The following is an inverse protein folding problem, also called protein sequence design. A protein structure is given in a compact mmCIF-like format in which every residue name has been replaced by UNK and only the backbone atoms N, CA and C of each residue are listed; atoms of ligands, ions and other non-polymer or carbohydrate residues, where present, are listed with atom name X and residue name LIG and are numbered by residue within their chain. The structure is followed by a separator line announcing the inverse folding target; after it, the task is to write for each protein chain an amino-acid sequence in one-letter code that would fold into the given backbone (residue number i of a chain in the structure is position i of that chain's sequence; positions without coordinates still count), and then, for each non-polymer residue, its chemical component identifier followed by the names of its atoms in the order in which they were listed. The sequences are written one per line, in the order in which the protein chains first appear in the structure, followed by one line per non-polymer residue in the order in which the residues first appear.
data_IF_166679976128
#
_entry.id   IF_166679976128
#
_cell.length_a   1.000
_cell.length_b   1.000
_cell.length_c   1.000
_cell.angle_alpha   90.00
_cell.angle_beta   90.00
_cell.angle_gamma   90.00
#
_symmetry.space_group_name_H-M   'P 1'
#
loop_
_entity.id
_entity.type
_entity.pdbx_description
1 polymer ?
#
# COMPACT_ATOMS: atom_id res chain seq x y z
N UNK A 1 41.44 -31.48 -12.80
CA UNK A 1 41.78 -31.08 -11.87
C UNK A 1 40.00 -30.41 -11.76
N UNK A 2 39.31 -31.37 -10.89
CA UNK A 2 37.82 -31.19 -11.02
C UNK A 2 37.38 -30.42 -10.06
N UNK A 3 36.80 -28.78 -10.41
CA UNK A 3 36.03 -28.41 -8.85
C UNK A 3 34.51 -28.80 -9.05
N UNK A 4 34.15 -29.10 -7.94
CA UNK A 4 32.93 -29.31 -7.44
C UNK A 4 32.42 -27.82 -6.55
N UNK A 5 31.29 -27.16 -7.00
CA UNK A 5 30.22 -26.23 -6.62
C UNK A 5 29.89 -27.05 -5.13
N UNK A 6 30.60 -26.34 -3.82
CA UNK A 6 29.72 -26.81 -2.45
C UNK A 6 28.54 -26.15 -2.60
N UNK A 7 27.33 -26.76 -2.12
CA UNK A 7 25.89 -26.29 -1.86
C UNK A 7 25.63 -25.81 -0.25
N UNK A 8 26.00 -24.46 -0.29
CA UNK A 8 25.58 -23.78 1.05
C UNK A 8 23.97 -23.81 1.30
N UNK A 9 23.20 -25.09 1.86
CA UNK A 9 22.31 -25.70 1.89
C UNK A 9 22.03 -24.40 3.61
N UNK A 10 21.73 -23.47 3.70
CA UNK A 10 20.81 -22.65 4.70
C UNK A 10 19.39 -23.70 5.05
N UNK A 11 19.88 -24.12 6.09
CA UNK A 11 19.01 -25.20 7.11
C UNK A 11 18.35 -24.02 8.06
N UNK A 12 17.38 -23.20 7.93
CA UNK A 12 16.71 -22.41 8.35
C UNK A 12 15.98 -23.79 9.87
N UNK A 13 16.59 -23.38 10.96
CA UNK A 13 16.31 -24.14 12.48
C UNK A 13 14.78 -24.25 12.59
N UNK A 14 14.00 -24.59 11.99
CA UNK A 14 12.34 -24.70 12.23
C UNK A 14 12.06 -24.66 13.75
N UNK A 15 12.23 -24.22 14.65
CA UNK A 15 12.10 -23.63 16.14
C UNK A 15 10.56 -24.06 15.80
N UNK A 16 10.40 -25.30 16.53
CA UNK A 16 9.04 -25.91 16.67
C UNK A 16 8.78 -25.74 18.05
N UNK A 17 8.48 -24.55 18.53
CA UNK A 17 7.41 -24.05 20.02
C UNK A 17 6.32 -24.36 19.74
N UNK A 18 5.94 -25.53 19.89
CA UNK A 18 4.43 -26.31 20.02
C UNK A 18 4.15 -26.40 21.34
N UNK A 19 4.52 -25.50 22.13
CA UNK A 19 3.58 -25.14 23.48
C UNK A 19 2.72 -23.61 23.65
N UNK A 20 1.70 -23.89 24.02
CA UNK A 20 0.72 -23.03 24.73
C UNK A 20 0.28 -21.84 23.73
N UNK A 21 -0.12 -21.77 22.59
CA UNK A 21 -1.26 -20.90 22.04
C UNK A 21 -2.67 -20.81 21.99
N UNK A 22 -3.19 -22.01 22.92
CA UNK A 22 -4.51 -22.28 22.89
C UNK A 22 -5.35 -21.64 24.37
N UNK A 23 -4.88 -20.46 24.86
CA UNK A 23 -5.52 -19.73 26.09
C UNK A 23 -5.34 -18.62 26.24
N UNK A 24 -5.57 -17.22 25.17
CA UNK A 24 -5.53 -16.47 25.03
C UNK A 24 -7.25 -16.35 24.53
N UNK A 25 -8.03 -16.79 24.61
CA UNK A 25 -9.20 -16.52 24.80
C UNK A 25 -10.26 -16.22 26.01
N UNK A 26 -9.77 -15.23 26.82
CA UNK A 26 -10.15 -14.62 28.16
C UNK A 26 -10.35 -13.38 28.29
N UNK A 27 -11.50 -13.09 28.05
CA UNK A 27 -12.08 -11.43 27.96
C UNK A 27 -11.82 -11.06 29.51
N UNK A 28 -10.45 -10.05 29.81
CA UNK A 28 -10.84 -9.67 30.72
C UNK A 28 -9.77 -7.74 30.28
N UNK A 29 -10.59 -6.93 30.47
CA UNK A 29 -10.03 -5.66 31.02
C UNK A 29 -8.36 -5.43 31.28
N UNK A 30 -7.40 -5.50 29.85
CA UNK A 30 -6.02 -6.04 30.19
C UNK A 30 -5.41 -4.52 30.99
N UNK A 31 -4.60 -4.36 31.98
CA UNK A 31 -4.03 -3.31 32.35
C UNK A 31 -2.87 -3.16 31.80
N UNK A 32 -3.31 -1.61 30.54
CA UNK A 32 -1.83 -1.83 29.85
C UNK A 32 -0.56 -1.39 30.44
N UNK A 33 -0.83 -0.73 31.41
CA UNK A 33 0.05 -0.58 32.36
C UNK A 33 1.14 -1.87 32.70
N UNK A 34 0.86 -2.98 32.86
CA UNK A 34 1.51 -4.42 33.46
C UNK A 34 2.76 -5.34 32.19
N UNK A 35 1.76 -4.68 30.62
CA UNK A 35 2.43 -5.23 29.18
C UNK A 35 3.32 -4.65 28.91
N UNK A 36 4.57 -5.01 28.13
CA UNK A 36 5.16 -4.23 27.14
C UNK A 36 4.32 -3.37 25.94
N UNK A 37 4.90 -2.32 25.83
CA UNK A 37 3.92 -1.47 25.06
C UNK A 37 3.43 -2.10 23.79
N UNK A 38 4.97 -2.21 23.47
CA UNK A 38 4.98 -3.09 21.87
C UNK A 38 3.95 -4.20 21.27
N UNK A 39 3.89 -5.08 22.48
CA UNK A 39 3.06 -6.39 22.77
C UNK A 39 1.55 -6.01 22.84
N UNK A 40 0.74 -4.77 23.25
CA UNK A 40 -0.17 -4.28 23.67
C UNK A 40 -0.52 -3.76 21.94
N UNK A 41 0.23 -3.42 21.39
CA UNK A 41 0.28 -2.72 19.70
C UNK A 41 0.15 -3.76 19.00
N UNK A 42 0.77 -4.51 19.01
CA UNK A 42 1.08 -5.83 18.51
C UNK A 42 -0.40 -6.88 18.39
N UNK A 43 -0.69 -6.77 19.46
CA UNK A 43 -2.06 -7.73 20.09
C UNK A 43 -3.31 -6.78 19.07
N UNK A 44 -3.06 -5.02 19.24
CA UNK A 44 -4.22 -4.94 18.42
C UNK A 44 -3.93 -4.59 17.01
N UNK A 45 -3.43 -4.63 16.94
CA UNK A 45 -3.17 -4.73 15.34
C UNK A 45 -3.42 -6.40 14.88
N UNK A 46 -2.99 -6.85 15.66
CA UNK A 46 -3.18 -8.79 15.06
C UNK A 46 -4.82 -9.10 15.45
N UNK A 47 -5.54 -8.43 16.24
CA UNK A 47 -6.90 -8.34 16.10
C UNK A 47 -7.76 -7.17 15.19
N UNK A 48 -7.23 -6.53 15.13
CA UNK A 48 -7.66 -5.32 13.71
C UNK A 48 -7.39 -6.41 12.75
N UNK A 49 -6.90 -7.27 12.23
CA UNK A 49 -6.14 -7.97 10.71
C UNK A 49 -7.10 -8.61 11.19
N UNK A 50 -7.31 -9.68 11.91
CA UNK A 50 -8.55 -10.84 11.74
C UNK A 50 -10.17 -10.15 11.83
N UNK A 51 -10.21 -9.09 12.23
CA UNK A 51 -11.68 -8.68 12.42
C UNK A 51 -11.74 -8.27 11.04
N UNK A 52 -10.63 -7.58 9.82
CA UNK A 52 -10.79 -7.61 9.05
C UNK A 52 -10.82 -8.53 8.11
N UNK A 53 -10.59 -9.59 8.09
CA UNK A 53 -10.22 -10.75 7.34
C UNK A 53 -12.08 -11.28 7.55
N UNK A 54 -11.94 -11.55 8.81
CA UNK A 54 -13.50 -12.06 9.40
C UNK A 54 -14.30 -11.41 8.17
N UNK A 55 -14.90 -10.32 7.98
CA UNK A 55 -15.75 -9.21 7.22
C UNK A 55 -15.42 -9.80 6.00
N UNK A 56 -14.88 -10.36 5.44
CA UNK A 56 -14.49 -10.42 4.15
C UNK A 56 -15.24 -11.23 3.43
N UNK A 57 -15.72 -10.67 2.24
CA UNK A 57 -17.01 -11.04 1.33
C UNK A 57 -16.35 -12.84 0.40
N UNK A 58 -17.62 -13.17 1.39
CA UNK A 58 -17.88 -14.88 0.78
C UNK A 58 -17.97 -15.41 -0.52
N UNK A 59 -19.14 -14.77 -1.16
CA UNK A 59 -19.58 -14.60 -2.23
C UNK A 59 -19.31 -13.78 -3.20
N UNK A 60 -19.50 -13.53 -4.83
CA UNK A 60 -19.32 -13.20 -5.71
C UNK A 60 -20.39 -11.28 -5.47
N UNK A 61 -21.77 -11.79 -5.63
CA UNK A 61 -22.17 -10.76 -4.59
C UNK A 61 -22.42 -10.02 -3.87
N UNK A 62 -21.98 -10.95 -2.84
CA UNK A 62 -21.58 -10.28 -1.55
C UNK A 62 -20.50 -9.01 -1.72
N UNK A 63 -19.24 -9.52 -2.51
CA UNK A 63 -18.24 -8.63 -2.58
C UNK A 63 -18.36 -7.24 -3.61
N UNK A 64 -19.70 -7.23 -4.82
CA UNK A 64 -20.14 -6.36 -5.15
C UNK A 64 -20.78 -5.13 -4.15
N UNK A 65 -21.68 -5.93 -3.56
CA UNK A 65 -22.24 -4.82 -2.85
C UNK A 65 -21.49 -4.52 -1.91
N UNK A 66 -20.46 -4.88 -0.99
CA UNK A 66 -19.41 -4.34 -0.25
C UNK A 66 -18.58 -3.43 -1.09
N UNK A 67 -18.17 -3.90 -2.08
CA UNK A 67 -17.59 -2.56 -3.20
C UNK A 67 -18.25 -1.09 -3.40
N UNK A 68 -19.69 -1.50 -3.27
CA UNK A 68 -19.64 -0.38 -3.80
C UNK A 68 -20.52 0.61 -2.48
N UNK A 69 -21.46 -0.40 -1.36
CA UNK A 69 -21.31 0.26 -0.01
C UNK A 69 -20.04 1.01 0.34
N UNK A 70 -18.82 0.36 0.38
CA UNK A 70 -17.61 1.03 0.43
C UNK A 70 -17.31 2.38 -0.41
N UNK A 71 -16.95 2.29 -1.57
CA UNK A 71 -16.34 3.32 -2.78
C UNK A 71 -17.57 4.07 -3.15
N UNK A 72 -18.86 3.90 -3.04
CA UNK A 72 -19.80 4.60 -4.18
C UNK A 72 -20.03 4.39 -5.33
N UNK A 73 -18.93 3.01 -5.84
CA UNK A 73 -18.71 3.03 -7.59
C UNK A 73 -19.24 1.66 -7.92
N UNK A 74 -19.57 1.38 -8.96
CA UNK A 74 -19.81 0.37 -9.47
C UNK A 74 -18.52 -0.75 -9.80
N UNK A 75 -17.72 -2.31 -9.17
CA UNK A 75 -16.77 -2.36 -9.63
C UNK A 75 -16.39 -2.82 -10.56
N UNK A 76 -15.05 -2.36 -11.02
CA UNK A 76 -13.82 -2.48 -12.44
C UNK A 76 -14.67 -3.54 -13.38
N UNK A 77 -14.53 -3.25 -14.42
CA UNK A 77 -14.41 -4.33 -15.36
C UNK A 77 -13.39 -5.32 -15.08
N UNK A 78 -13.89 -7.46 -15.32
CA UNK A 78 -12.65 -7.98 -14.82
C UNK A 78 -12.93 -8.25 -13.33
N UNK A 79 -13.91 -7.62 -12.28
CA UNK A 79 -13.81 -7.79 -10.75
C UNK A 79 -14.05 -9.28 -10.16
N UNK A 80 -15.05 -9.44 -11.54
CA UNK A 80 -15.76 -11.14 -10.80
C UNK A 80 -14.04 -12.21 -11.16
N UNK A 81 -13.54 -11.92 -12.89
CA UNK A 81 -12.01 -12.48 -12.75
C UNK A 81 -11.21 -12.47 -11.49
N UNK A 82 -11.07 -11.06 -11.22
CA UNK A 82 -10.14 -11.39 -9.68
C UNK A 82 -11.12 -12.04 -8.89
N UNK A 83 -12.32 -12.02 -8.50
CA UNK A 83 -13.13 -12.66 -6.91
C UNK A 83 -12.48 -14.04 -7.16
N UNK A 84 -12.60 -14.92 -8.02
CA UNK A 84 -12.50 -16.11 -8.56
C UNK A 84 -11.05 -16.54 -8.38
N UNK A 85 -9.92 -15.30 -9.05
CA UNK A 85 -8.57 -15.69 -9.08
C UNK A 85 -8.12 -15.80 -7.26
N UNK A 86 -8.77 -14.53 -6.81
CA UNK A 86 -8.99 -14.31 -5.00
C UNK A 86 -9.46 -15.97 -4.04
N UNK A 87 -9.80 -16.09 -4.79
CA UNK A 87 -10.56 -17.22 -4.12
C UNK A 87 -9.46 -18.31 -4.62
N UNK A 88 -9.52 -18.78 -5.49
CA UNK A 88 -8.72 -20.04 -6.02
C UNK A 88 -6.94 -20.24 -5.35
N UNK A 89 -6.79 -18.44 -5.24
CA UNK A 89 -5.84 -18.45 -4.12
C UNK A 89 -5.43 -18.50 -2.98
N UNK A 90 -6.57 -18.28 -1.98
CA UNK A 90 -6.40 -18.24 -0.91
C UNK A 90 -6.53 -16.81 -0.61
N UNK A 91 -6.51 -15.93 -0.56
CA UNK A 91 -6.01 -14.64 -0.47
C UNK A 91 -6.84 -14.17 0.60
N UNK A 92 -6.31 -13.66 1.42
CA UNK A 92 -7.27 -13.36 2.87
C UNK A 92 -7.58 -12.18 2.38
N UNK A 93 -8.09 -11.52 1.86
CA UNK A 93 -8.34 -9.86 1.53
C UNK A 93 -9.10 -10.05 -0.14
N UNK A 94 -10.22 -9.62 0.23
CA UNK A 94 -10.89 -10.14 -1.04
C UNK A 94 -11.69 -8.66 -2.09
N UNK A 95 -11.79 -7.47 -0.92
CA UNK A 95 -12.77 -6.46 -1.17
C UNK A 95 -12.50 -4.94 -0.69
N UNK A 96 -11.40 -5.39 0.24
CA UNK A 96 -10.58 -4.12 0.54
C UNK A 96 -9.49 -3.32 -0.25
N UNK A 97 -10.10 -2.12 -0.76
CA UNK A 97 -9.13 -1.69 -1.77
C UNK A 97 -8.89 -0.30 -1.18
N UNK A 98 -8.90 0.03 0.13
CA UNK A 98 -9.14 1.18 0.47
C UNK A 98 -7.44 2.09 0.20
N UNK A 99 -6.94 1.40 0.15
CA UNK A 99 -5.28 2.07 -0.46
C UNK A 99 -5.36 2.45 -1.63
N UNK A 100 -5.74 1.34 -2.56
CA UNK A 100 -6.22 1.44 -3.65
C UNK A 100 -6.62 2.63 -4.20
N UNK A 101 -7.74 2.53 -3.68
CA UNK A 101 -9.30 3.88 -4.38
C UNK A 101 -8.70 4.93 -3.83
N UNK A 102 -7.66 5.33 -2.67
CA UNK A 102 -7.14 6.83 -2.14
C UNK A 102 -6.13 6.99 -3.28
N UNK A 103 -5.25 6.33 -3.67
CA UNK A 103 -4.14 6.63 -4.53
C UNK A 103 -4.86 6.88 -5.98
N UNK A 104 -5.78 5.83 -6.00
CA UNK A 104 -6.38 6.10 -7.51
C UNK A 104 -7.60 7.80 -7.47
N UNK A 105 -7.65 8.02 -6.10
CA UNK A 105 -9.04 9.24 -6.03
C UNK A 105 -8.57 10.33 -7.18
N UNK A 106 -6.98 11.00 -7.15
CA UNK A 106 -7.37 11.80 -7.92
C UNK A 106 -7.42 11.79 -9.25
N UNK A 107 -7.24 10.45 -9.73
CA UNK A 107 -7.04 10.23 -11.34
C UNK A 107 -8.69 10.31 -12.07
N UNK A 108 -10.02 10.36 -10.49
CA UNK A 108 -11.24 9.95 -10.87
C UNK A 108 -11.76 10.68 -11.73
N UNK A 109 -11.39 12.02 -11.40
CA UNK A 109 -11.86 13.32 -11.77
C UNK A 109 -11.59 13.20 -13.02
N UNK A 110 -10.43 12.46 -14.01
CA UNK A 110 -10.18 12.71 -15.50
C UNK A 110 -10.59 11.22 -16.43
N UNK A 111 -11.01 11.79 -17.69
CA UNK A 111 -11.15 11.19 -18.55
C UNK A 111 -9.94 10.08 -18.91
N UNK A 112 -10.35 8.88 -19.53
CA UNK A 112 -9.44 7.72 -19.68
C UNK A 112 -7.85 8.90 -20.85
N UNK A 113 -8.78 9.32 -21.42
CA UNK A 113 -8.02 10.26 -22.88
C UNK A 113 -6.80 10.79 -21.78
N UNK A 114 -7.48 11.60 -21.02
CA UNK A 114 -6.30 12.34 -20.32
C UNK A 114 -5.50 11.94 -19.44
N UNK A 115 -5.74 10.58 -18.75
CA UNK A 115 -5.11 9.95 -18.13
C UNK A 115 -4.17 9.17 -19.02
N UNK A 116 -3.98 8.58 -20.06
CA UNK A 116 -3.26 8.41 -21.06
C UNK A 116 -2.79 9.06 -21.81
N UNK A 117 -2.97 10.08 -21.71
CA UNK A 117 -2.01 11.81 -22.21
C UNK A 117 -0.93 11.84 -21.76
N UNK A 118 -1.43 12.08 -20.33
CA UNK A 118 0.09 12.38 -19.05
C UNK A 118 1.16 11.04 -19.55
N UNK A 119 -0.06 9.78 -19.12
CA UNK A 119 1.29 8.88 -19.27
C UNK A 119 2.26 9.13 -20.99
N UNK A 120 1.47 9.29 -21.53
CA UNK A 120 2.51 9.50 -23.25
C UNK A 120 3.31 10.88 -23.21
N UNK A 121 2.98 11.93 -22.25
CA UNK A 121 3.61 13.10 -21.91
C UNK A 121 5.23 12.46 -21.21
N UNK A 122 4.43 11.99 -20.10
CA UNK A 122 5.51 11.26 -19.12
C UNK A 122 6.99 10.64 -20.13
N UNK A 123 6.27 9.70 -20.96
CA UNK A 123 6.95 9.01 -21.47
C UNK A 123 8.43 9.54 -22.26
N UNK A 124 7.65 10.45 -23.15
CA UNK A 124 8.20 11.49 -24.34
C UNK A 124 9.33 12.40 -23.44
N UNK A 125 9.10 12.83 -22.25
CA UNK A 125 9.83 13.61 -21.31
C UNK A 125 11.50 13.04 -21.11
N UNK A 126 12.51 13.69 -22.04
CA UNK A 126 13.47 13.75 -21.41
C UNK A 126 14.13 13.63 -20.49
N UNK A 127 13.34 14.50 -19.32
CA UNK A 127 13.35 14.49 -17.58
C UNK A 127 12.87 13.09 -17.22
N UNK A 128 12.12 12.73 -17.44
CA UNK A 128 11.45 11.91 -16.79
C UNK A 128 12.61 10.14 -17.19
N UNK A 129 13.69 9.64 -16.31
CA UNK A 129 13.89 8.73 -15.99
C UNK A 129 13.18 7.66 -15.66
N UNK A 130 11.76 7.64 -15.88
CA UNK A 130 10.89 6.68 -15.43
C UNK A 130 11.05 5.48 -16.43
N UNK A 131 10.78 4.18 -16.05
CA UNK A 131 10.62 3.02 -16.72
C UNK A 131 9.09 3.11 -17.17
N UNK A 132 8.97 2.34 -18.21
CA UNK A 132 7.32 2.26 -18.86
C UNK A 132 6.99 0.83 -19.06
N UNK A 133 6.36 -0.02 -18.39
CA UNK A 133 6.23 -1.13 -18.58
C UNK A 133 4.98 -0.86 -19.75
N UNK A 134 4.54 -1.99 -20.14
CA UNK A 134 3.66 -2.43 -21.43
C UNK A 134 3.45 -4.10 -21.74
N UNK A 135 1.78 -3.78 -20.99
CA UNK A 135 1.25 -4.80 -21.86
C UNK A 135 0.29 -4.61 -23.10
N UNK A 136 0.14 -5.63 -23.79
CA UNK A 136 -0.18 -5.89 -25.01
C UNK A 136 -1.01 -7.43 -25.34
N UNK A 137 -1.76 -7.31 -25.61
CA UNK A 137 -2.83 -8.87 -25.86
C UNK A 137 -2.22 -10.01 -24.70
N UNK A 138 -2.61 -9.13 -23.51
CA UNK A 138 -1.89 -10.27 -22.17
C UNK A 138 -0.58 -10.77 -22.07
N UNK A 139 0.51 -10.12 -23.17
CA UNK A 139 1.68 -10.15 -22.99
C UNK A 139 2.99 -9.06 -22.42
N UNK A 140 3.72 -9.16 -21.44
CA UNK A 140 4.75 -8.48 -21.54
C UNK A 140 5.59 -8.03 -22.79
N UNK A 141 5.27 -6.86 -23.24
CA UNK A 141 6.31 -6.14 -23.62
C UNK A 141 7.95 -6.12 -24.07
N UNK A 142 8.85 -7.48 -24.54
CA UNK A 142 10.27 -7.48 -23.74
C UNK A 142 11.39 -6.50 -23.44
N UNK A 143 11.10 -5.16 -24.21
CA UNK A 143 12.21 -4.14 -23.99
C UNK A 143 11.04 -3.23 -23.31
N UNK A 144 10.33 -3.22 -22.50
CA UNK A 144 9.81 -2.46 -21.62
C UNK A 144 9.89 -2.42 -20.11
N UNK A 145 9.28 -3.47 -19.62
CA UNK A 145 9.62 -4.16 -18.27
C UNK A 145 10.41 -5.39 -17.73
N UNK A 146 10.84 -4.97 -16.57
CA UNK A 146 12.26 -6.01 -16.04
C UNK A 146 11.86 -5.85 -14.47
N UNK A 147 11.51 -7.12 -14.08
CA UNK A 147 12.21 -6.99 -12.65
C UNK A 147 10.68 -7.33 -11.80
N UNK A 148 10.62 -7.29 -10.66
CA UNK A 148 9.79 -8.09 -9.77
C UNK A 148 8.10 -7.87 -10.12
N UNK A 149 7.84 -6.67 -10.70
CA UNK A 149 6.61 -6.60 -10.90
C UNK A 149 6.24 -7.33 -12.07
N UNK A 150 7.39 -7.60 -13.12
CA UNK A 150 6.75 -8.99 -14.57
C UNK A 150 6.04 -9.82 -13.68
N UNK A 151 7.34 -10.36 -13.38
CA UNK A 151 7.11 -11.46 -12.34
C UNK A 151 6.09 -12.01 -11.35
N UNK A 152 5.58 -11.03 -10.89
CA UNK A 152 4.47 -11.09 -9.57
C UNK A 152 3.12 -11.01 -10.35
N UNK A 153 2.66 -10.48 -11.77
CA UNK A 153 1.73 -10.12 -12.69
C UNK A 153 1.84 -11.54 -13.50
N UNK A 154 2.85 -11.99 -13.79
CA UNK A 154 3.18 -13.08 -15.01
C UNK A 154 1.92 -14.22 -15.26
N UNK A 155 0.87 -14.34 -13.77
CA UNK A 155 -0.33 -15.24 -14.05
C UNK A 155 -1.34 -14.78 -14.13
N UNK A 156 -1.12 -13.60 -14.24
CA UNK A 156 -2.86 -12.82 -14.77
C UNK A 156 -2.79 -11.73 -15.78
N UNK A 157 -1.70 -11.61 -16.25
CA UNK A 157 -1.10 -10.89 -18.18
C UNK A 157 -2.39 -11.42 -18.67
N UNK A 158 -2.92 -12.56 -18.90
CA UNK A 158 -3.51 -12.94 -19.84
C UNK A 158 -4.97 -12.29 -19.54
N UNK A 159 -5.28 -12.14 -18.22
CA UNK A 159 -6.82 -11.58 -18.24
C UNK A 159 -6.80 -9.59 -18.14
N UNK A 160 -5.47 -9.33 -18.38
CA UNK A 160 -5.47 -7.76 -18.64
C UNK A 160 -6.01 -7.35 -19.59
N UNK A 161 -6.30 -6.28 -19.72
CA UNK A 161 -6.34 -5.12 -20.47
C UNK A 161 -4.98 -4.63 -21.26
N UNK A 162 -4.90 -3.77 -22.12
CA UNK A 162 -3.82 -3.39 -22.90
C UNK A 162 -3.42 -1.86 -21.65
N UNK A 163 -2.09 -2.23 -21.29
CA UNK A 163 -1.82 -1.50 -20.27
C UNK A 163 -0.41 -0.18 -20.61
N UNK A 164 -0.51 0.55 -20.39
CA UNK A 164 0.50 1.42 -20.30
C UNK A 164 1.02 2.05 -19.04
N UNK A 165 1.90 1.28 -18.25
CA UNK A 165 2.11 1.86 -17.02
C UNK A 165 3.66 2.40 -16.39
N UNK A 166 3.75 4.02 -16.13
CA UNK A 166 4.87 4.21 -15.78
C UNK A 166 5.16 3.82 -14.63
N UNK A 167 6.78 3.55 -14.28
CA UNK A 167 6.86 2.56 -13.32
C UNK A 167 7.90 3.15 -12.73
N UNK A 168 8.01 3.22 -11.21
CA UNK A 168 9.48 3.81 -10.54
C UNK A 168 9.80 2.97 -10.41
N UNK A 169 11.50 2.57 -10.42
CA UNK A 169 12.19 1.72 -9.66
C UNK A 169 13.01 1.71 -9.17
N UNK A 170 13.08 2.94 -8.49
CA UNK A 170 14.26 3.39 -7.30
C UNK A 170 13.18 3.51 -6.08
N UNK A 171 13.97 3.79 -5.13
CA UNK A 171 13.40 3.47 -3.59
C UNK A 171 12.68 4.86 -3.40
N UNK A 172 13.46 5.99 -4.07
CA UNK A 172 12.63 7.73 -3.83
C UNK A 172 11.16 8.05 -4.66
N UNK A 173 10.10 8.45 -4.09
CA UNK A 173 9.28 8.31 -5.38
C UNK A 173 9.59 9.78 -6.15
N UNK A 174 8.79 9.43 -7.53
CA UNK A 174 8.93 10.87 -8.32
C UNK A 174 7.75 12.06 -8.39
N UNK A 175 6.30 11.47 -8.17
CA UNK A 175 5.25 12.47 -7.79
C UNK A 175 5.13 12.71 -6.18
N UNK A 176 4.88 13.76 -5.35
CA UNK A 176 4.51 14.41 -4.36
C UNK A 176 3.00 15.06 -4.28
N UNK A 177 2.10 14.74 -4.05
CA UNK A 177 1.41 15.47 -3.93
C UNK A 177 0.72 16.53 -3.02
N UNK A 178 1.08 18.10 -3.73
CA UNK A 178 1.21 19.04 -2.32
C UNK A 178 -0.28 19.64 -2.50
N UNK A 179 -0.98 19.56 -1.13
CA UNK A 179 -2.32 20.70 -1.55
C UNK A 179 -2.03 21.94 -1.99
N UNK A 180 -3.03 22.12 -2.86
CA UNK A 180 -3.55 23.65 -3.46
C UNK A 180 -2.56 23.59 -4.54
N UNK A 181 -1.35 22.78 -5.31
CA UNK A 181 -1.09 23.10 -6.19
C UNK A 181 -1.62 22.00 -7.34
N UNK A 182 -2.12 22.73 -8.26
CA UNK A 182 -2.97 22.21 -9.91
C UNK A 182 -1.74 22.67 -10.56
N UNK A 183 -0.67 23.02 -11.26
CA UNK A 183 0.23 22.56 -11.95
C UNK A 183 1.71 21.74 -11.83
N UNK A 184 2.09 20.75 -12.32
CA UNK A 184 3.29 20.07 -12.65
C UNK A 184 4.48 20.69 -12.89
N UNK A 185 5.43 20.32 -11.98
CA UNK A 185 6.79 20.87 -12.26
C UNK A 185 7.49 20.06 -11.72
N UNK A 186 8.75 19.83 -12.29
CA UNK A 186 10.22 19.11 -11.96
C UNK A 186 10.97 19.49 -11.59
N UNK A 187 11.30 19.28 -9.94
CA UNK A 187 12.44 19.07 -9.28
C UNK A 187 13.57 18.50 -8.96
N UNK A 188 15.10 18.80 -9.10
CA UNK A 188 16.10 17.90 -8.78
C UNK A 188 15.84 17.79 -7.20
N UNK A 189 15.20 16.77 -6.75
CA UNK A 189 14.99 16.83 -4.80
C UNK A 189 16.53 16.03 -4.42
N UNK A 190 17.49 15.33 -5.35
CA UNK A 190 18.20 14.14 -5.02
C UNK A 190 19.44 15.11 -3.92
N UNK A 191 19.17 14.45 -2.87
CA UNK A 191 20.94 14.90 -1.93
C UNK A 191 20.63 16.05 -1.41
N UNK A 192 18.91 17.04 -1.66
CA UNK A 192 18.52 17.91 -0.49
C UNK A 192 17.80 17.51 0.73
N UNK A 193 17.68 18.29 0.98
CA UNK A 193 16.71 18.41 2.48
C UNK A 193 15.52 19.27 1.76
N UNK A 194 14.50 18.04 1.41
CA UNK A 194 12.85 18.31 1.17
C UNK A 194 11.97 18.82 2.05
N UNK A 195 12.43 18.44 3.86
CA UNK A 195 11.71 18.94 4.90
C UNK A 195 10.76 20.48 4.49
N UNK A 196 11.12 21.31 4.23
CA UNK A 196 10.36 22.64 4.42
C UNK A 196 9.50 23.24 3.15
N UNK A 197 9.78 21.95 1.83
CA UNK A 197 8.90 22.37 0.66
C UNK A 197 8.08 21.28 0.82
N UNK A 198 8.27 19.92 1.71
CA UNK A 198 6.98 19.30 1.97
C UNK A 198 6.07 20.10 3.46
N UNK A 199 6.15 20.29 3.91
CA UNK A 199 5.74 20.93 5.06
C UNK A 199 5.12 22.51 4.81
N UNK A 200 5.65 23.13 3.86
CA UNK A 200 4.86 24.65 3.89
C UNK A 200 3.56 24.46 3.53
N UNK A 201 2.55 23.84 2.60
CA UNK A 201 1.69 23.47 2.58
C UNK A 201 1.03 24.08 3.75
N UNK A 202 1.00 23.15 4.91
CA UNK A 202 0.44 23.14 6.05
C UNK A 202 0.35 24.27 7.12
N UNK A 203 1.30 25.44 6.58
CA UNK A 203 1.13 26.69 6.88
C UNK A 203 -0.36 27.30 6.89
N UNK A 204 -1.21 27.25 7.88
CA UNK A 204 -2.55 28.14 7.68
C UNK A 204 -3.41 27.07 7.35
N UNK A 205 -3.48 26.06 7.28
CA UNK A 205 -4.35 25.12 7.03
C UNK A 205 -5.28 24.72 8.61
N UNK A 206 -6.40 24.95 8.42
CA UNK A 206 -7.24 24.22 9.66
C UNK A 206 -7.96 23.25 9.24
N UNK A 207 -6.80 22.53 8.82
CA UNK A 207 -6.95 20.73 8.40
C UNK A 207 -7.34 20.28 10.01
N UNK A 208 -8.12 19.53 10.11
CA UNK A 208 -8.74 18.94 11.54
C UNK A 208 -7.91 18.01 11.42
N UNK A 209 -7.20 17.63 12.68
CA UNK A 209 -6.18 16.40 13.08
C UNK A 209 -7.73 14.90 12.80
N UNK A 210 -6.34 14.39 11.82
CA UNK A 210 -6.92 13.33 11.77
C UNK A 210 -6.72 12.41 13.10
N UNK A 211 -8.23 12.04 13.90
CA UNK A 211 -8.50 11.37 14.95
C UNK A 211 -7.72 10.00 15.42
N UNK A 212 -6.54 9.67 15.80
CA UNK A 212 -6.21 8.59 16.51
C UNK A 212 -8.04 7.59 16.86
N UNK A 213 -7.83 6.29 16.10
CA UNK A 213 -8.82 5.26 16.13
C UNK A 213 -8.04 4.84 17.41
N UNK A 214 -9.44 4.91 18.54
CA UNK A 214 -9.14 4.26 19.85
C UNK A 214 -8.12 5.28 20.86
N UNK A 215 -7.99 4.40 22.00
CA UNK A 215 -7.16 4.87 23.16
C UNK A 215 -6.16 4.71 23.00
N UNK A 216 -4.92 5.13 23.62
CA UNK A 216 -3.62 5.38 23.39
C UNK A 216 -3.36 4.65 24.39
N UNK A 217 -1.91 3.59 23.94
CA UNK A 217 -1.33 2.58 24.82
C UNK A 217 -0.17 3.16 25.37
N UNK A 218 -0.34 3.70 26.90
CA UNK A 218 0.61 4.36 27.75
C UNK A 218 2.72 3.29 27.41
N UNK A 219 3.09 4.16 26.66
CA UNK A 219 4.25 4.04 25.90
C UNK A 219 5.48 4.14 27.19
N UNK A 220 5.69 4.72 27.86
CA UNK A 220 6.11 4.67 29.16
C UNK A 220 7.32 5.82 29.10
N UNK A 221 6.49 6.55 27.98
CA UNK A 221 7.66 7.70 27.50
C UNK A 221 8.57 7.60 26.02
N UNK A 222 8.23 6.35 25.52
CA UNK A 222 8.57 6.18 24.34
C UNK A 222 7.80 7.13 22.86
N UNK A 223 8.20 7.45 21.83
CA UNK A 223 7.24 8.05 21.15
C UNK A 223 7.42 6.35 20.19
N UNK A 224 6.41 5.42 20.33
CA UNK A 224 5.68 4.99 19.15
C UNK A 224 4.34 5.32 18.55
N UNK A 225 4.75 4.76 17.55
CA UNK A 225 3.55 5.01 16.58
C UNK A 225 2.57 3.82 16.96
N UNK A 226 1.22 5.01 17.36
CA UNK A 226 -0.08 3.84 17.82
C UNK A 226 -1.23 4.18 16.61
N UNK A 227 -1.10 4.76 15.43
CA UNK A 227 -1.99 4.89 14.67
C UNK A 227 -1.46 5.71 13.67
N UNK A 228 -1.34 4.49 12.55
CA UNK A 228 -0.66 4.53 11.32
C UNK A 228 -1.18 6.07 10.53
N UNK A 229 -2.16 6.14 10.52
CA UNK A 229 -2.56 7.22 9.74
C UNK A 229 -3.06 8.63 10.05
N UNK A 230 -2.34 8.77 11.51
CA UNK A 230 -2.12 9.96 11.97
C UNK A 230 -0.08 10.20 11.60
N UNK A 231 0.69 9.00 12.03
CA UNK A 231 1.89 9.14 11.88
C UNK A 231 2.30 9.20 10.67
N UNK A 232 1.34 9.06 9.73
CA UNK A 232 2.03 9.49 8.05
C UNK A 232 1.50 10.77 7.67
N UNK A 233 1.21 11.39 8.71
CA UNK A 233 0.42 12.87 8.03
C UNK A 233 1.60 14.14 8.51
N UNK A 234 2.53 14.32 7.61
CA UNK A 234 3.32 15.65 7.39
C UNK A 234 2.90 16.59 8.63
N UNK A 235 1.86 17.33 8.16
CA UNK A 235 1.26 18.33 8.70
C UNK A 235 1.70 17.95 10.24
N UNK A 236 0.98 16.38 10.73
CA UNK A 236 0.94 16.67 12.31
C UNK A 236 2.09 16.13 12.85
N UNK A 237 3.45 16.08 12.01
CA UNK A 237 4.61 15.54 12.72
C UNK A 237 5.45 16.48 13.79
N UNK A 238 5.60 15.55 14.91
CA UNK A 238 6.30 16.63 15.86
C UNK A 238 7.12 17.35 15.21
N UNK A 239 8.46 17.12 14.14
CA UNK A 239 9.50 17.84 13.78
C UNK A 239 9.14 19.08 13.22
N UNK A 240 7.49 19.56 12.83
CA UNK A 240 7.59 20.39 11.98
C UNK A 240 7.60 21.93 12.55
N UNK A 241 8.23 21.51 13.93
CA UNK A 241 8.35 23.28 14.32
C UNK A 241 9.80 23.25 14.57
N UNK A 242 11.02 22.47 14.39
CA UNK A 242 12.63 22.30 14.21
C UNK A 242 13.10 22.65 13.77
#
# INVERSE_FOLDING_TARGET
MQYKPAALSIVIPQLSSNANLAHLHNHTDVDERRHHPIQVLARRARRHFEEMVEQQSQSYEAAVIEYNRRYHRIPPPGFQKWFEHAKANACPIIDNFDVMERDLAPFHQLSGREVMGSVEDARKSEDHKANFCRIEDGKWLPEDCVGELADNLKNVTQDMPNVHLPFNAIDEPRVIMMPGEQEEFWVDAGHRNWWYNLTEPCHGSNMKPRTARGADVFTHGIPLIQDHSTAIDVCQHPDRGL
#
